data_IF_841453666030
#
_entry.id   IF_841453666030
#
_cell.length_a   1.000
_cell.length_b   1.000
_cell.length_c   1.000
_cell.angle_alpha   90.00
_cell.angle_beta   90.00
_cell.angle_gamma   90.00
#
_symmetry.space_group_name_H-M   'P 1'
#
loop_
_entity.id
_entity.type
_entity.pdbx_description
1 polymer ?
#
# COMPACT_ATOMS: atom_id res chain seq x y z
N UNK A 1 -9.08 15.39 4.35
CA UNK A 1 -10.82 14.51 4.26
C UNK A 1 -11.51 14.70 5.80
N UNK A 2 -12.58 15.50 5.52
CA UNK A 2 -13.17 15.61 6.63
C UNK A 2 -13.92 14.53 7.28
N UNK A 3 -13.19 13.59 7.64
CA UNK A 3 -13.46 12.09 8.37
C UNK A 3 -15.04 12.12 9.29
N UNK A 4 -15.47 13.34 9.84
CA UNK A 4 -16.62 13.67 11.12
C UNK A 4 -17.78 13.34 9.96
N UNK A 5 -17.67 14.25 8.65
CA UNK A 5 -18.86 14.85 7.81
C UNK A 5 -19.44 14.46 6.91
N UNK A 6 -18.38 13.23 6.55
CA UNK A 6 -18.60 12.51 5.51
C UNK A 6 -19.67 11.82 5.14
N UNK A 7 -20.41 11.90 4.06
CA UNK A 7 -22.02 11.46 3.97
C UNK A 7 -22.37 10.02 3.27
N UNK A 8 -20.99 9.91 2.37
CA UNK A 8 -21.14 8.43 1.78
C UNK A 8 -19.47 8.08 1.27
N UNK A 9 -19.56 6.57 1.47
CA UNK A 9 -18.68 5.80 1.02
C UNK A 9 -18.71 6.28 -0.58
N UNK A 10 -17.38 6.32 -1.38
CA UNK A 10 -17.51 6.28 -2.48
C UNK A 10 -15.86 5.14 -3.14
N UNK A 11 -15.28 5.48 -3.93
CA UNK A 11 -13.98 4.64 -4.65
C UNK A 11 -13.07 5.15 -3.23
N UNK A 12 -11.90 4.74 -3.68
CA UNK A 12 -10.62 5.24 -2.82
C UNK A 12 -10.45 6.51 -2.82
N UNK A 13 -9.88 6.78 -1.64
CA UNK A 13 -9.51 8.83 -1.85
C UNK A 13 -8.24 8.89 -2.43
N UNK A 14 -8.37 10.12 -3.10
CA UNK A 14 -6.99 10.92 -3.66
C UNK A 14 -6.33 10.15 -2.91
N UNK A 15 -6.13 10.29 -1.62
CA UNK A 15 -4.65 9.92 -1.14
C UNK A 15 -4.10 8.31 -1.11
N UNK A 16 -5.08 7.86 -1.65
CA UNK A 16 -4.94 6.02 -1.90
C UNK A 16 -4.33 6.47 -2.98
N UNK A 17 -4.90 7.03 -3.87
CA UNK A 17 -4.49 6.94 -5.68
C UNK A 17 -2.89 7.47 -5.70
N UNK A 18 -2.54 8.89 -4.80
CA UNK A 18 -1.83 9.72 -5.32
C UNK A 18 -0.43 8.54 -4.53
N UNK A 19 -0.54 7.64 -3.55
CA UNK A 19 0.55 6.82 -2.92
C UNK A 19 0.73 5.74 -4.09
N UNK A 20 -0.56 5.26 -4.39
CA UNK A 20 -0.27 3.92 -5.74
C UNK A 20 0.07 4.69 -7.16
N UNK A 21 0.01 5.53 -7.53
CA UNK A 21 0.74 6.28 -8.77
C UNK A 21 1.93 6.36 -8.33
N UNK A 22 2.61 6.85 -7.53
CA UNK A 22 3.80 6.73 -6.89
C UNK A 22 4.89 5.56 -7.10
N UNK A 23 3.60 4.78 -6.08
CA UNK A 23 4.52 3.35 -6.38
C UNK A 23 4.80 2.43 -7.46
N UNK A 24 3.89 2.98 -8.51
CA UNK A 24 3.32 3.00 -9.68
C UNK A 24 4.66 3.53 -10.58
N UNK A 25 5.32 4.66 -10.73
CA UNK A 25 6.34 5.33 -11.10
C UNK A 25 7.47 5.40 -11.02
N UNK A 26 7.67 4.57 -9.49
CA UNK A 26 9.10 4.38 -9.00
C UNK A 26 9.29 3.02 -8.80
N UNK A 27 8.86 2.24 -8.82
CA UNK A 27 9.15 0.76 -8.43
C UNK A 27 9.33 0.17 -9.38
N UNK A 28 9.32 0.29 -10.65
CA UNK A 28 9.73 0.02 -11.92
C UNK A 28 11.05 0.21 -12.24
N UNK A 29 11.54 1.65 -11.66
CA UNK A 29 13.01 1.96 -11.85
C UNK A 29 13.56 1.42 -10.97
N UNK A 30 13.29 1.43 -9.82
CA UNK A 30 14.30 0.42 -8.73
C UNK A 30 14.32 -1.29 -9.24
N UNK A 31 13.19 -1.38 -9.77
CA UNK A 31 13.50 -3.13 -10.10
C UNK A 31 14.57 -2.91 -10.82
N UNK A 32 14.43 -2.34 -12.38
CA UNK A 32 15.40 -2.49 -13.14
C UNK A 32 16.76 -2.28 -13.17
N UNK A 33 16.70 -1.50 -11.94
CA UNK A 33 18.20 -1.07 -11.24
C UNK A 33 18.54 -2.42 -10.48
N UNK A 34 18.08 -2.91 -9.86
CA UNK A 34 18.00 -4.08 -9.07
C UNK A 34 18.02 -5.70 -10.08
N UNK A 35 18.35 -5.84 -11.48
CA UNK A 35 17.83 -6.97 -12.21
C UNK A 35 18.65 -7.62 -12.03
N UNK A 36 19.77 -7.58 -11.56
CA UNK A 36 21.18 -8.44 -11.51
C UNK A 36 20.50 -9.50 -10.28
N UNK A 37 19.78 -9.15 -9.09
CA UNK A 37 19.22 -10.32 -8.52
C UNK A 37 18.06 -9.58 -7.93
N UNK A 38 16.97 -10.41 -8.17
CA UNK A 38 15.55 -10.94 -7.34
C UNK A 38 15.59 -10.44 -6.46
N UNK A 39 16.71 -11.20 -5.65
CA UNK A 39 16.68 -11.11 -3.68
C UNK A 39 16.78 -9.52 -3.33
N UNK A 40 17.54 -9.11 -4.46
CA UNK A 40 17.38 -7.51 -3.94
C UNK A 40 16.67 -6.93 -3.62
N UNK A 41 15.89 -6.86 -4.68
CA UNK A 41 14.87 -6.66 -4.90
C UNK A 41 13.49 -6.49 -4.25
N UNK A 42 13.48 -7.91 -3.80
CA UNK A 42 12.59 -8.80 -2.81
C UNK A 42 12.84 -7.98 -1.23
N UNK A 43 13.59 -8.04 -1.06
CA UNK A 43 14.25 -6.86 0.55
C UNK A 43 13.95 -5.51 0.14
N UNK A 44 14.23 -5.00 -1.14
CA UNK A 44 13.57 -3.82 -0.81
C UNK A 44 12.52 -3.52 -0.92
N UNK A 45 11.76 -4.10 -1.00
CA UNK A 45 10.30 -4.24 -1.20
C UNK A 45 9.47 -4.98 0.72
N UNK A 46 10.31 -5.67 0.97
CA UNK A 46 10.57 -5.73 2.45
C UNK A 46 10.58 -4.82 3.30
N UNK A 47 11.96 -4.22 3.07
CA UNK A 47 12.01 -2.78 3.79
C UNK A 47 11.08 -2.01 3.82
N UNK A 48 10.61 -1.27 2.39
CA UNK A 48 9.76 -0.32 2.32
C UNK A 48 8.26 -0.92 2.82
N UNK A 49 7.94 -2.14 2.59
CA UNK A 49 7.06 -2.08 3.29
C UNK A 49 7.13 -2.05 5.18
N UNK A 50 7.65 -2.14 5.72
CA UNK A 50 7.85 -2.64 7.17
C UNK A 50 8.44 -1.13 7.76
N UNK A 51 8.71 -0.42 6.77
CA UNK A 51 9.01 1.00 7.10
C UNK A 51 7.92 2.03 7.27
N UNK A 52 6.56 2.02 5.63
CA UNK A 52 5.87 2.76 5.43
C UNK A 52 4.65 1.87 6.40
N UNK A 53 4.35 0.88 6.56
CA UNK A 53 2.88 0.03 7.21
C UNK A 53 2.78 0.88 8.46
N UNK A 54 3.72 1.17 9.40
CA UNK A 54 3.51 1.70 10.46
C UNK A 54 3.73 3.23 10.43
N UNK A 55 3.91 4.22 9.67
CA UNK A 55 3.34 5.18 9.45
C UNK A 55 2.06 5.25 8.64
N UNK A 56 1.78 4.80 7.70
CA UNK A 56 0.69 4.75 7.47
C UNK A 56 -1.14 4.83 8.33
N UNK A 57 -0.57 3.33 9.56
CA UNK A 57 -1.74 3.14 10.29
C UNK A 57 -1.53 4.53 11.36
N UNK A 58 -0.08 4.91 12.04
CA UNK A 58 -0.14 6.11 12.90
C UNK A 58 -0.81 7.48 11.99
N UNK A 59 -0.97 7.34 10.66
CA UNK A 59 -2.17 8.18 10.21
C UNK A 59 -3.14 7.97 9.71
N UNK A 60 -3.54 6.63 10.14
CA UNK A 60 -5.02 7.00 10.40
C UNK A 60 -5.71 6.79 11.53
N UNK A 61 -4.69 6.54 12.80
CA UNK A 61 -5.00 6.89 14.25
C UNK A 61 -5.48 8.26 14.33
N UNK A 62 -4.58 9.41 13.66
CA UNK A 62 -4.71 11.08 13.47
C UNK A 62 -6.20 11.27 12.66
N UNK A 63 -6.96 10.37 11.85
CA UNK A 63 -8.23 10.35 11.32
C UNK A 63 -9.17 11.15 11.99
N UNK A 64 -9.42 11.34 13.27
CA UNK A 64 -10.50 11.99 14.27
C UNK A 64 -10.63 13.48 14.05
N UNK A 65 -12.20 13.75 14.53
CA UNK A 65 -13.05 12.43 15.02
C UNK A 65 -13.56 12.33 13.26
N UNK A 66 -14.20 10.88 14.16
CA UNK A 66 -14.43 9.91 12.62
C UNK A 66 -16.10 9.32 13.43
N UNK A 67 -16.86 9.62 11.72
CA UNK A 67 -18.01 9.38 11.69
C UNK A 67 -18.56 7.85 11.16
N UNK A 68 -19.38 6.54 10.95
CA UNK A 68 -19.33 5.93 10.52
C UNK A 68 -19.26 5.36 9.17
N UNK A 69 -19.28 6.37 8.60
CA UNK A 69 -19.44 6.82 6.55
C UNK A 69 -17.82 7.05 6.80
N UNK A 70 -17.13 7.88 7.84
CA UNK A 70 -15.58 8.03 7.47
C UNK A 70 -14.63 7.26 8.19
N UNK A 71 -15.24 6.05 8.86
CA UNK A 71 -14.54 4.60 8.74
C UNK A 71 -14.64 3.54 7.94
N UNK A 72 -15.69 3.76 7.32
CA UNK A 72 -15.99 3.19 6.52
C UNK A 72 -15.29 2.87 4.87
N UNK A 73 -15.14 4.33 4.49
CA UNK A 73 -14.03 4.88 3.74
C UNK A 73 -12.80 4.50 3.83
N UNK A 74 -12.36 4.76 5.31
CA UNK A 74 -10.77 4.45 6.12
C UNK A 74 -10.83 3.02 5.44
N UNK A 75 -11.24 2.22 6.07
CA UNK A 75 -11.50 0.77 5.61
C UNK A 75 -11.08 0.37 4.54
N UNK A 76 -11.85 0.98 3.33
CA UNK A 76 -11.92 0.54 2.11
C UNK A 76 -10.69 1.08 1.48
N UNK A 77 -9.73 2.33 2.04
CA UNK A 77 -8.65 2.84 1.51
C UNK A 77 -6.99 2.21 2.12
N UNK A 78 -7.66 1.60 3.35
CA UNK A 78 -6.93 0.67 4.13
C UNK A 78 -6.76 -0.30 3.40
N UNK A 79 -7.81 -1.23 2.66
CA UNK A 79 -7.94 -2.35 2.19
C UNK A 79 -7.04 -2.34 0.74
N UNK A 80 -7.61 -1.02 -0.15
CA UNK A 80 -6.61 -0.97 -1.37
C UNK A 80 -5.67 -0.59 -1.45
N UNK A 81 -5.41 0.23 -0.66
CA UNK A 81 -3.75 -0.08 0.18
C UNK A 81 -2.83 -1.20 0.21
N UNK A 82 -3.53 -1.63 1.01
CA UNK A 82 -3.19 -3.42 1.33
C UNK A 82 -3.26 -4.09 -0.07
N UNK A 83 -3.76 -4.36 -0.85
CA UNK A 83 -3.98 -4.72 -2.15
C UNK A 83 -2.63 -4.23 -3.18
N UNK A 84 -2.40 -3.11 -2.86
CA UNK A 84 -1.53 -2.14 -3.85
C UNK A 84 0.22 -2.31 -3.24
N UNK A 85 -0.07 -2.80 -2.31
CA UNK A 85 1.48 -3.38 -1.46
C UNK A 85 1.50 -4.85 -1.64
N UNK A 86 0.42 -5.45 -1.61
CA UNK A 86 0.33 -6.98 -2.18
C UNK A 86 1.18 -7.41 -3.26
N UNK A 87 0.68 -6.65 -3.86
CA UNK A 87 1.43 -6.46 -5.56
C UNK A 87 2.69 -5.90 -5.97
N UNK A 88 3.22 -4.95 -5.00
CA UNK A 88 4.32 -4.37 -4.70
C UNK A 88 5.55 -4.82 -5.81
N UNK A 89 6.02 -6.27 -5.24
CA UNK A 89 6.96 -6.88 -5.85
C UNK A 89 6.41 -7.20 -7.50
N UNK A 90 5.37 -7.00 -8.16
CA UNK A 90 4.82 -7.24 -9.54
C UNK A 90 4.71 -6.08 -10.20
N UNK A 91 4.28 -5.04 -9.63
CA UNK A 91 4.60 -3.45 -10.40
C UNK A 91 5.60 -3.93 -11.31
N UNK A 92 5.48 -3.21 -12.93
CA UNK A 92 6.50 -3.40 -13.52
C UNK A 92 7.18 -5.02 -14.41
N UNK A 93 6.06 -5.96 -13.57
CA UNK A 93 6.91 -7.29 -14.45
C UNK A 93 6.10 -7.17 -15.46
N UNK A 94 6.96 -7.70 -16.41
CA UNK A 94 6.57 -8.12 -18.01
C UNK A 94 5.63 -9.45 -17.58
N UNK A 95 5.96 -10.00 -16.75
CA UNK A 95 5.99 -11.55 -16.53
C UNK A 95 4.45 -11.31 -15.20
N UNK A 96 3.42 -11.74 -15.74
CA UNK A 96 2.83 -12.20 -14.71
C UNK A 96 2.95 -13.17 -12.97
N UNK A 97 4.05 -12.56 -11.70
CA UNK A 97 4.28 -13.54 -11.36
C UNK A 97 3.48 -12.98 -9.81
N UNK A 98 3.20 -13.93 -8.92
CA UNK A 98 2.82 -13.69 -7.92
C UNK A 98 4.08 -13.27 -6.93
N UNK A 99 4.35 -12.37 -5.88
CA UNK A 99 4.52 -11.65 -5.19
C UNK A 99 5.42 -13.22 -4.34
N UNK A 100 6.90 -13.34 -3.68
CA UNK A 100 7.43 -14.12 -2.75
C UNK A 100 6.00 -13.92 -1.54
N UNK A 101 5.80 -15.11 -0.65
CA UNK A 101 5.38 -15.68 0.07
C UNK A 101 5.98 -14.84 0.98
N UNK A 102 7.06 -15.01 1.46
CA UNK A 102 8.78 -13.97 2.66
C UNK A 102 8.06 -13.03 2.48
N UNK A 103 7.23 -12.23 1.54
CA UNK A 103 6.95 -10.67 1.59
C UNK A 103 5.13 -10.83 1.47
N UNK A 104 4.44 -11.45 0.91
CA UNK A 104 3.73 -11.18 1.49
C UNK A 104 2.89 -11.07 2.80
N UNK A 105 3.25 -12.75 3.24
CA UNK A 105 3.58 -12.55 4.79
C UNK A 105 3.72 -10.92 5.70
N UNK A 106 4.65 -10.30 5.51
CA UNK A 106 4.73 -8.91 5.91
C UNK A 106 3.93 -7.93 5.24
N UNK A 107 3.63 -7.50 4.70
CA UNK A 107 2.11 -7.23 4.12
C UNK A 107 1.04 -7.53 5.30
N UNK A 108 0.50 -9.00 4.92
CA UNK A 108 -0.44 -9.49 5.69
C UNK A 108 -0.51 -9.11 7.42
N UNK A 109 0.40 -9.72 7.93
CA UNK A 109 0.90 -9.09 9.23
C UNK A 109 0.68 -7.63 9.45
N UNK A 110 1.29 -7.13 8.87
CA UNK A 110 1.56 -5.57 9.08
C UNK A 110 0.02 -4.98 8.91
N UNK A 111 -0.96 -5.08 8.15
CA UNK A 111 -2.23 -5.09 8.08
C UNK A 111 -3.06 -5.60 8.35
N UNK A 112 -3.27 -6.27 9.46
CA UNK A 112 -4.07 -6.83 10.23
C UNK A 112 -4.16 -6.29 11.14
#
# INVERSE_FOLDING_TARGET
>A
IQWQTKESVGDQSAYVTAITSHLKGSVPFIKDSLSSSRKYFTQFCVRFANSFIPKFIQSLYKCKPLSAVGAEQLLLDTHMLKTALLDLPSIGSQVARKAPASYTKVVVKGMT
#
